data_IF_649149274151
#
_entry.id   IF_649149274151
#
_cell.length_a   1.000
_cell.length_b   1.000
_cell.length_c   1.000
_cell.angle_alpha   90.00
_cell.angle_beta   90.00
_cell.angle_gamma   90.00
#
_symmetry.space_group_name_H-M   'P 1'
#
loop_
_entity.id
_entity.type
_entity.pdbx_description
1 polymer ?
#
# COMPACT_ATOMS: atom_id res chain seq x y z
N UNK A 1 63.51 95.49 21.66
CA UNK A 1 62.75 94.55 22.08
C UNK A 1 62.16 94.01 20.44
N UNK A 2 62.51 93.30 19.67
CA UNK A 2 61.25 93.03 18.19
C UNK A 2 60.72 91.79 18.70
N UNK A 3 58.92 92.54 18.95
CA UNK A 3 58.13 91.42 18.68
C UNK A 3 58.28 90.62 17.35
N UNK A 4 58.31 89.49 17.32
CA UNK A 4 57.91 88.13 16.59
C UNK A 4 56.35 88.13 16.38
N UNK A 5 55.85 88.64 15.71
CA UNK A 5 54.56 87.90 15.03
C UNK A 5 54.67 86.71 14.22
N UNK A 6 54.67 85.86 15.11
CA UNK A 6 54.26 84.71 14.21
C UNK A 6 52.89 84.43 13.34
N UNK A 7 53.57 84.09 12.28
CA UNK A 7 52.50 83.99 11.12
C UNK A 7 51.22 82.64 11.51
N UNK A 8 50.28 82.89 11.34
CA UNK A 8 49.38 82.24 12.30
C UNK A 8 49.24 80.84 11.07
N UNK A 9 49.08 79.47 12.11
CA UNK A 9 49.49 78.42 11.36
C UNK A 9 48.71 78.15 10.53
N UNK A 10 48.95 77.81 9.07
CA UNK A 10 47.36 77.73 8.03
C UNK A 10 46.13 76.95 7.92
N UNK A 11 45.31 77.45 7.85
CA UNK A 11 44.21 76.53 7.91
C UNK A 11 44.04 75.16 7.65
N UNK A 12 43.43 74.39 8.40
CA UNK A 12 43.77 72.53 7.97
C UNK A 12 43.48 72.95 5.91
N UNK A 13 43.48 71.50 5.68
CA UNK A 13 42.99 71.54 4.13
C UNK A 13 41.62 71.03 3.93
N UNK A 14 40.70 71.27 3.17
CA UNK A 14 39.30 71.22 3.66
C UNK A 14 39.22 69.41 3.10
N UNK A 15 38.79 69.03 3.75
CA UNK A 15 37.62 67.75 3.80
C UNK A 15 37.17 67.19 2.76
N UNK A 16 37.14 66.21 1.96
CA UNK A 16 36.71 65.76 1.06
C UNK A 16 36.31 64.32 1.42
N UNK A 17 34.87 63.86 1.26
CA UNK A 17 34.14 62.76 1.86
C UNK A 17 34.33 61.40 1.38
N UNK A 18 34.04 60.35 1.32
CA UNK A 18 34.65 59.30 1.18
C UNK A 18 33.64 58.55 -0.39
N UNK A 19 34.36 57.70 -1.10
CA UNK A 19 33.79 57.15 -2.10
C UNK A 19 33.25 55.43 -1.96
N UNK A 20 32.54 55.02 -2.09
CA UNK A 20 31.73 53.49 -1.40
C UNK A 20 30.71 53.04 -2.21
N UNK A 21 30.65 52.22 -2.75
CA UNK A 21 30.34 50.79 -3.70
C UNK A 21 29.95 49.56 -2.54
N UNK A 22 28.45 48.87 -2.98
CA UNK A 22 28.09 47.77 -1.83
C UNK A 22 27.97 46.68 -3.31
N UNK A 23 28.25 45.33 -3.29
CA UNK A 23 27.84 44.15 -3.38
C UNK A 23 27.47 43.58 -1.83
N UNK A 24 26.56 42.73 -2.70
CA UNK A 24 26.36 41.30 -1.60
C UNK A 24 26.48 40.07 -2.61
N UNK A 25 27.12 38.86 -1.60
CA UNK A 25 27.24 37.58 -1.78
C UNK A 25 26.72 36.48 -0.84
N UNK A 26 25.53 35.80 -1.71
CA UNK A 26 24.84 35.43 -2.79
C UNK A 26 24.08 36.84 -3.14
N UNK A 27 23.81 36.41 -4.36
CA UNK A 27 22.62 37.90 -4.54
C UNK A 27 21.42 37.30 -4.35
N UNK A 28 21.31 36.18 -4.50
CA UNK A 28 19.95 34.76 -4.21
C UNK A 28 20.07 34.26 -3.59
N UNK A 29 19.28 34.28 -2.57
CA UNK A 29 18.63 33.23 -1.77
C UNK A 29 17.54 32.66 -1.71
N UNK A 30 17.18 31.15 -1.29
CA UNK A 30 15.62 30.84 -1.28
C UNK A 30 15.08 31.40 0.02
N UNK A 31 13.85 31.44 0.19
CA UNK A 31 12.97 31.90 1.10
C UNK A 31 13.34 30.34 1.76
N UNK A 32 13.60 30.75 3.61
CA UNK A 32 13.53 30.14 4.74
C UNK A 32 14.80 29.32 4.35
N UNK A 33 15.79 29.50 3.66
CA UNK A 33 17.16 29.48 3.87
C UNK A 33 17.65 30.21 5.11
N UNK A 34 18.69 29.34 5.87
CA UNK A 34 19.28 30.21 6.68
C UNK A 34 21.14 30.19 5.99
N UNK A 35 21.06 30.56 4.43
CA UNK A 35 22.34 31.16 4.26
C UNK A 35 22.87 32.01 4.04
N UNK A 36 24.35 32.65 4.65
CA UNK A 36 24.82 33.52 5.48
C UNK A 36 24.89 34.72 3.57
N UNK A 37 24.57 35.16 3.84
CA UNK A 37 24.50 36.73 3.09
C UNK A 37 25.17 37.91 3.76
N UNK A 38 26.68 37.83 3.04
CA UNK A 38 27.81 39.10 3.13
C UNK A 38 27.44 40.13 2.25
N UNK A 39 27.09 41.49 2.85
CA UNK A 39 26.94 42.47 2.26
C UNK A 39 28.53 43.38 2.39
N UNK A 40 28.98 43.83 1.47
CA UNK A 40 30.57 43.86 1.32
C UNK A 40 30.43 45.36 1.16
N UNK A 41 31.21 46.64 1.49
CA UNK A 41 31.16 47.97 1.36
C UNK A 41 32.87 48.17 1.13
N UNK A 42 33.49 48.55 -0.45
CA UNK A 42 34.26 48.92 -1.18
C UNK A 42 34.23 50.40 -1.30
N UNK A 43 34.67 51.20 0.07
CA UNK A 43 34.66 52.40 0.41
C UNK A 43 36.43 52.87 0.37
N UNK A 44 36.94 53.98 0.03
CA UNK A 44 37.90 55.04 -0.08
C UNK A 44 37.78 56.60 0.43
N UNK A 45 39.07 56.87 1.26
CA UNK A 45 38.91 58.19 1.82
C UNK A 45 39.94 59.23 0.99
N UNK A 46 39.82 60.43 0.22
CA UNK A 46 40.99 61.08 -0.26
C UNK A 46 41.84 61.52 0.97
N UNK A 47 41.34 61.83 2.04
CA UNK A 47 42.54 62.33 2.32
C UNK A 47 42.70 61.28 3.47
N UNK A 48 42.71 59.92 3.60
CA UNK A 48 42.52 58.89 4.21
C UNK A 48 42.29 58.41 5.51
N UNK A 49 41.02 59.20 5.88
CA UNK A 49 40.82 59.51 7.34
C UNK A 49 40.01 58.21 7.34
N UNK A 50 40.25 57.51 8.75
CA UNK A 50 39.35 56.37 9.54
C UNK A 50 37.64 56.21 9.12
N UNK A 51 37.32 55.45 8.43
CA UNK A 51 36.55 54.84 7.86
C UNK A 51 35.59 54.19 9.12
N UNK A 52 34.06 54.41 9.64
CA UNK A 52 32.82 53.97 10.26
C UNK A 52 31.88 53.44 9.09
N UNK A 53 31.25 52.08 9.69
CA UNK A 53 30.22 51.89 8.54
C UNK A 53 28.84 51.45 9.71
N UNK A 54 28.21 51.71 8.62
CA UNK A 54 26.57 51.55 9.61
C UNK A 54 25.55 50.37 8.27
N UNK A 55 24.67 49.98 9.03
CA UNK A 55 24.17 49.26 8.13
C UNK A 55 22.27 49.54 8.03
N UNK A 56 21.42 49.16 7.24
CA UNK A 56 20.17 49.92 7.24
C UNK A 56 19.62 48.96 6.17
N UNK A 57 18.23 48.52 6.48
CA UNK A 57 17.16 47.73 5.72
C UNK A 57 16.12 48.05 6.12
N UNK A 58 15.27 47.71 4.94
CA UNK A 58 13.63 48.18 5.30
C UNK A 58 12.93 46.96 6.07
N UNK A 59 13.46 45.70 5.34
CA UNK A 59 13.12 44.28 6.46
C UNK A 59 14.59 43.27 6.98
N UNK A 60 14.24 42.44 8.03
CA UNK A 60 15.01 41.68 8.19
C UNK A 60 16.35 42.44 8.93
N UNK A 61 17.78 41.97 9.43
CA UNK A 61 18.10 42.62 10.05
C UNK A 61 20.25 42.77 9.51
N UNK A 62 20.76 43.70 9.28
CA UNK A 62 21.92 43.73 8.91
C UNK A 62 23.10 43.98 10.38
N UNK A 63 23.67 42.57 10.65
CA UNK A 63 25.19 42.90 11.54
C UNK A 63 26.31 43.15 10.73
N UNK A 64 26.74 43.88 11.94
CA UNK A 64 28.76 44.65 11.42
C UNK A 64 28.66 45.64 11.85
N UNK A 65 29.81 46.16 12.28
CA UNK A 65 30.19 47.64 12.25
C UNK A 65 31.41 47.69 11.20
N UNK A 66 31.88 47.06 10.49
CA UNK A 66 33.28 47.28 9.43
C UNK A 66 32.84 47.14 8.10
N UNK A 67 33.79 47.24 7.15
CA UNK A 67 33.01 47.32 5.61
C UNK A 67 32.54 45.70 5.20
N UNK A 68 32.56 44.77 6.34
CA UNK A 68 31.42 43.32 5.80
C UNK A 68 30.42 43.56 6.93
N UNK A 69 29.39 43.46 6.28
CA UNK A 69 27.89 43.13 7.03
C UNK A 69 27.75 41.65 7.10
N UNK A 70 26.69 40.93 7.62
CA UNK A 70 25.83 39.89 7.62
C UNK A 70 24.42 40.28 7.37
N UNK A 71 23.51 40.08 6.84
CA UNK A 71 22.37 40.10 6.23
C UNK A 71 21.43 38.73 6.29
N UNK A 72 20.98 39.17 7.80
CA UNK A 72 20.09 37.96 7.94
C UNK A 72 18.63 37.70 7.13
N UNK A 73 18.76 36.68 6.44
CA UNK A 73 17.23 36.59 5.56
C UNK A 73 16.01 35.53 6.15
N UNK A 74 16.57 35.39 7.35
CA UNK A 74 15.46 34.24 8.36
C UNK A 74 14.35 34.67 8.20
N UNK A 75 13.01 34.18 7.82
CA UNK A 75 11.73 34.13 8.48
C UNK A 75 11.50 35.63 7.03
N UNK A 76 12.46 36.23 6.17
CA UNK A 76 11.88 36.83 5.09
C UNK A 76 10.59 36.12 3.66
N UNK A 77 10.03 37.07 3.42
CA UNK A 77 9.18 35.96 2.12
C UNK A 77 10.19 36.37 1.06
N UNK A 78 9.48 35.84 -0.39
CA UNK A 78 9.89 35.72 -1.30
C UNK A 78 9.90 37.70 -1.78
N UNK A 79 11.04 37.98 -2.46
CA UNK A 79 10.91 39.86 -2.94
C UNK A 79 12.56 39.58 -2.65
N UNK A 80 12.65 40.92 -3.27
CA UNK A 80 13.81 41.90 -3.36
C UNK A 80 14.14 42.62 -2.00
N UNK A 81 15.39 42.57 -1.71
CA UNK A 81 15.79 43.46 -0.14
C UNK A 81 16.79 44.23 -0.66
N UNK A 82 16.35 45.76 -0.28
CA UNK A 82 17.70 46.16 -0.43
C UNK A 82 18.56 46.55 0.42
N UNK A 83 19.82 46.22 1.04
CA UNK A 83 20.64 46.66 1.92
C UNK A 83 21.35 48.14 1.80
N UNK A 84 21.16 49.19 2.14
CA UNK A 84 22.10 50.49 2.52
C UNK A 84 23.05 50.64 3.70
N UNK A 85 24.15 50.69 2.90
CA UNK A 85 25.47 51.14 3.59
C UNK A 85 26.02 52.65 3.72
N UNK A 86 25.53 53.60 4.56
CA UNK A 86 26.81 54.49 5.36
C UNK A 86 28.13 54.92 5.89
N UNK A 87 28.85 55.17 4.91
CA UNK A 87 30.53 55.31 5.02
C UNK A 87 30.63 56.57 5.95
N UNK A 88 31.36 56.86 6.96
CA UNK A 88 31.89 58.10 8.01
C UNK A 88 33.06 58.19 8.01
N UNK A 89 33.62 59.52 7.38
CA UNK A 89 34.90 59.91 8.09
C UNK A 89 35.28 59.96 9.34
N UNK A 90 34.19 60.61 9.87
CA UNK A 90 34.04 61.16 11.47
C UNK A 90 35.06 62.87 11.67
N UNK A 91 34.53 63.31 10.20
CA UNK A 91 35.02 64.60 9.82
C UNK A 91 34.20 65.05 9.20
N UNK A 92 32.84 64.71 8.92
CA UNK A 92 31.87 65.25 8.64
C UNK A 92 31.72 64.94 6.88
N UNK A 93 32.29 63.85 6.60
CA UNK A 93 32.10 63.54 5.05
C UNK A 93 31.26 62.38 5.13
N UNK A 94 30.31 61.80 4.85
CA UNK A 94 29.77 60.88 4.23
C UNK A 94 29.09 60.54 2.88
N UNK A 95 29.77 58.83 2.51
CA UNK A 95 28.97 58.00 1.46
C UNK A 95 27.99 57.22 1.33
N UNK A 96 26.88 56.55 0.87
CA UNK A 96 25.62 55.76 0.79
C UNK A 96 25.61 55.13 -0.31
N UNK A 97 26.01 54.05 -0.20
CA UNK A 97 25.85 52.77 -0.73
C UNK A 97 24.59 51.93 -0.84
N UNK A 98 23.91 51.12 -2.33
CA UNK A 98 23.04 50.09 -1.87
C UNK A 98 23.20 48.97 -2.30
N UNK A 99 22.70 47.58 -2.20
CA UNK A 99 23.20 46.31 -2.51
C UNK A 99 21.56 45.63 -2.75
N UNK A 100 21.20 45.14 -3.43
CA UNK A 100 19.65 44.46 -3.25
C UNK A 100 20.22 42.70 -3.60
N UNK A 101 19.01 42.00 -2.66
CA UNK A 101 19.68 40.62 -2.54
C UNK A 101 18.25 40.25 -3.34
N UNK A 102 18.01 38.94 -3.74
CA UNK A 102 16.27 38.47 -4.17
C UNK A 102 16.66 36.92 -3.45
N UNK A 103 15.55 37.27 -2.44
CA UNK A 103 14.68 35.84 -1.63
C UNK A 103 14.22 35.47 -2.61
N UNK A 104 14.64 34.43 -3.17
CA UNK A 104 13.29 33.32 -4.16
C UNK A 104 13.15 32.80 -3.63
N UNK A 105 11.57 31.87 -4.33
CA UNK A 105 10.73 30.83 -3.78
C UNK A 105 11.61 29.63 -4.09
N UNK A 106 11.44 28.83 -3.12
CA UNK A 106 11.99 27.66 -3.00
C UNK A 106 11.10 26.82 -4.01
N UNK A 107 12.00 25.97 -4.86
CA UNK A 107 11.36 24.54 -6.14
C UNK A 107 10.79 23.87 -5.19
N UNK A 108 9.62 23.80 -5.59
CA UNK A 108 9.07 22.58 -4.95
C UNK A 108 9.23 20.89 -5.37
N UNK A 109 9.74 20.02 -4.74
CA UNK A 109 9.96 19.03 -5.05
C UNK A 109 8.87 18.08 -5.02
N UNK A 110 8.80 17.08 -5.89
CA UNK A 110 7.58 16.23 -5.93
C UNK A 110 7.11 15.46 -4.66
N UNK A 111 6.32 14.42 -4.28
CA UNK A 111 6.04 13.67 -2.81
C UNK A 111 6.56 12.35 -3.76
N UNK A 112 6.79 11.23 -2.89
CA UNK A 112 7.35 9.85 -3.32
C UNK A 112 5.96 9.11 -2.39
N UNK A 113 5.78 7.42 -3.22
CA UNK A 113 5.34 7.22 -2.27
C UNK A 113 4.63 6.14 -3.00
N UNK A 114 4.46 4.56 -2.28
CA UNK A 114 4.46 3.41 -2.07
C UNK A 114 3.15 2.91 -1.66
N UNK A 115 2.43 1.86 -2.28
CA UNK A 115 1.55 1.00 -1.82
C UNK A 115 0.95 -0.50 -1.26
N UNK A 116 0.99 -0.91 -0.62
CA UNK A 116 0.90 -2.67 -0.31
C UNK A 116 -0.89 -2.98 -0.04
N UNK A 117 -1.10 -4.10 -0.13
CA UNK A 117 -2.23 -4.78 0.15
C UNK A 117 -2.21 -6.06 1.62
N UNK A 118 -2.59 -5.63 2.39
CA UNK A 118 -2.81 -6.48 3.46
C UNK A 118 -2.82 -7.81 3.31
N UNK A 119 -3.88 -8.07 2.67
CA UNK A 119 -3.96 -9.42 2.14
C UNK A 119 -4.41 -9.58 0.44
N UNK A 120 -3.86 -10.40 0.14
CA UNK A 120 -3.95 -11.18 -1.51
C UNK A 120 -3.42 -12.46 -1.46
N UNK A 121 -3.97 -12.96 -1.78
CA UNK A 121 -5.31 -13.56 -2.40
C UNK A 121 -6.79 -13.39 -1.57
N UNK A 122 -7.84 -12.82 -2.15
CA UNK A 122 -9.31 -12.27 -1.14
C UNK A 122 -10.18 -13.55 -2.01
N UNK A 123 -11.34 -13.90 -1.59
CA UNK A 123 -12.44 -14.45 -1.97
C UNK A 123 -13.72 -13.27 -3.01
N UNK A 124 -14.11 -13.22 -3.56
CA UNK A 124 -15.13 -12.44 -4.28
C UNK A 124 -15.68 -12.44 -2.91
N UNK A 125 -16.30 -11.15 -2.77
CA UNK A 125 -17.07 -10.23 -2.07
C UNK A 125 -16.17 -10.07 -0.81
N UNK A 126 -15.11 -9.94 -0.27
CA UNK A 126 -14.18 -9.68 0.73
C UNK A 126 -13.55 -8.47 0.31
N UNK A 127 -12.90 -8.02 1.51
CA UNK A 127 -12.18 -6.91 1.61
C UNK A 127 -10.94 -6.91 1.83
N UNK A 128 -10.19 -6.19 1.44
CA UNK A 128 -8.83 -5.89 1.91
C UNK A 128 -8.54 -4.52 1.93
N UNK A 129 -7.22 -4.11 3.05
CA UNK A 129 -7.33 -2.78 2.89
C UNK A 129 -5.46 -2.35 1.99
N UNK A 130 -5.33 -1.35 1.69
CA UNK A 130 -4.81 -0.64 1.24
C UNK A 130 -4.10 0.43 1.93
N UNK A 131 -2.08 0.42 2.17
CA UNK A 131 -1.87 0.81 2.89
C UNK A 131 -0.54 1.80 1.74
N UNK A 132 -0.12 2.95 2.16
CA UNK A 132 0.41 3.94 1.07
C UNK A 132 1.27 4.46 2.06
N UNK A 133 2.20 4.37 1.63
CA UNK A 133 3.75 5.18 2.40
C UNK A 133 4.04 6.36 1.24
N UNK A 134 4.04 7.50 2.19
CA UNK A 134 4.35 8.67 1.22
C UNK A 134 5.27 9.38 1.85
N UNK A 135 5.98 9.90 1.79
CA UNK A 135 6.81 11.95 2.01
C UNK A 135 6.72 12.46 1.11
N UNK A 136 7.04 13.90 1.39
CA UNK A 136 7.28 15.08 0.44
C UNK A 136 8.79 15.35 1.26
N UNK A 137 9.37 16.07 0.56
CA UNK A 137 11.23 16.44 0.59
C UNK A 137 10.76 17.95 1.52
N UNK A 138 9.91 18.40 0.65
CA UNK A 138 9.61 19.95 1.60
C UNK A 138 8.62 19.82 2.89
N UNK A 139 8.46 18.59 3.11
CA UNK A 139 7.49 18.62 4.06
C UNK A 139 5.71 19.11 4.04
N UNK A 140 5.46 19.39 2.70
CA UNK A 140 3.96 19.67 2.17
C UNK A 140 3.10 18.93 2.82
N UNK A 141 1.58 19.54 3.58
CA UNK A 141 0.40 18.28 3.28
C UNK A 141 0.19 17.43 2.30
N UNK A 142 0.03 16.58 2.47
CA UNK A 142 -0.23 15.40 0.92
C UNK A 142 -1.49 15.03 1.05
N UNK A 143 -2.46 15.09 0.00
CA UNK A 143 -3.97 14.35 0.01
C UNK A 143 -3.25 13.12 -1.44
N UNK A 144 -4.30 12.09 -0.27
CA UNK A 144 -4.56 11.26 -0.71
C UNK A 144 -5.88 10.94 -2.38
N UNK A 145 -5.49 9.94 -3.04
CA UNK A 145 -6.89 9.39 -3.72
C UNK A 145 -6.48 7.97 -4.48
N UNK A 146 -7.43 6.99 -3.99
CA UNK A 146 -7.61 5.78 -4.97
C UNK A 146 -8.16 5.28 -6.33
N UNK A 147 -8.01 4.53 -7.03
CA UNK A 147 -8.26 4.17 -8.26
C UNK A 147 -7.82 2.46 -8.18
N UNK A 148 -9.04 1.42 -8.56
CA UNK A 148 -9.00 0.44 -8.94
C UNK A 148 -9.44 -0.28 -10.53
N UNK A 149 -8.56 -0.75 -11.44
CA UNK A 149 -8.95 -1.47 -12.41
C UNK A 149 -10.50 -2.46 -12.42
N UNK A 150 -10.71 -2.49 -11.06
CA UNK A 150 -12.14 -3.37 -10.94
C UNK A 150 -12.71 -3.00 -9.48
N UNK A 151 -13.96 -3.09 -8.81
CA UNK A 151 -14.20 -3.06 -7.65
C UNK A 151 -14.46 -1.92 -7.10
N UNK A 152 -14.61 -1.56 -5.82
CA UNK A 152 -14.37 -0.01 -5.25
C UNK A 152 -13.43 -0.25 -4.12
N UNK A 153 -12.69 1.27 -3.99
CA UNK A 153 -11.83 1.66 -3.28
C UNK A 153 -12.18 2.89 -2.88
N UNK A 154 -12.34 2.68 -1.36
CA UNK A 154 -12.79 4.11 -0.31
C UNK A 154 -11.22 4.32 0.27
N UNK A 155 -11.21 5.56 0.64
CA UNK A 155 -10.07 5.97 1.81
C UNK A 155 -9.87 7.87 1.28
N UNK A 156 -9.34 8.48 1.76
CA UNK A 156 -9.01 9.65 1.65
C UNK A 156 -7.64 10.16 2.24
N UNK A 157 -6.93 9.06 3.13
CA UNK A 157 -5.57 9.18 3.44
C UNK A 157 -4.82 8.44 3.14
N UNK A 158 -4.29 7.78 4.18
CA UNK A 158 -2.82 6.66 4.03
C UNK A 158 -3.17 5.47 3.94
N UNK A 159 -4.47 5.05 4.07
CA UNK A 159 -5.15 3.68 4.29
C UNK A 159 -6.18 3.77 3.55
N UNK A 160 -6.78 2.49 2.82
CA UNK A 160 -8.06 2.63 2.33
C UNK A 160 -8.36 1.23 2.16
N UNK A 161 -9.82 0.75 2.06
CA UNK A 161 -10.38 -0.06 1.76
C UNK A 161 -10.81 -0.10 0.15
N UNK A 162 -10.22 -1.76 -0.58
CA UNK A 162 -10.69 -2.39 -1.73
C UNK A 162 -11.96 -3.40 -1.05
N UNK A 163 -13.16 -3.58 -2.24
CA UNK A 163 -13.82 -4.39 -2.03
C UNK A 163 -14.26 -4.53 -3.42
N UNK A 164 -14.23 -6.34 -3.24
CA UNK A 164 -14.36 -7.06 -4.41
C UNK A 164 -15.94 -7.45 -4.51
N UNK A 165 -16.31 -6.98 -4.04
CA UNK A 165 -17.89 -7.62 -4.42
C UNK A 165 -18.22 -7.10 -5.56
N UNK A 166 -18.78 -8.48 -6.58
CA UNK A 166 -19.60 -8.53 -7.55
C UNK A 166 -18.48 -8.40 -8.45
N UNK A 167 -16.83 -9.10 -8.20
CA UNK A 167 -16.10 -9.03 -8.88
C UNK A 167 -15.95 -10.43 -9.24
N UNK A 168 -15.36 -11.15 -11.10
CA UNK A 168 -15.04 -12.15 -11.11
C UNK A 168 -14.07 -12.40 -10.50
N UNK A 169 -13.09 -13.87 -10.14
CA UNK A 169 -11.81 -13.91 -10.24
C UNK A 169 -10.80 -13.57 -11.46
N UNK A 170 -9.66 -12.87 -10.51
CA UNK A 170 -8.97 -12.06 -11.32
C UNK A 170 -7.73 -11.55 -11.06
N UNK A 171 -7.15 -10.78 -11.31
CA UNK A 171 -5.90 -9.91 -10.17
C UNK A 171 -6.56 -8.30 -11.30
N UNK A 172 -6.39 -7.47 -10.09
CA UNK A 172 -7.10 -5.98 -9.99
C UNK A 172 -5.98 -5.42 -9.41
N UNK A 173 -5.58 -4.00 -10.46
CA UNK A 173 -4.56 -3.06 -9.32
C UNK A 173 -5.71 -1.82 -8.97
N UNK A 174 -4.89 -2.22 -8.23
CA UNK A 174 -5.27 -0.52 -7.04
C UNK A 174 -4.15 0.59 -7.26
N UNK A 175 -4.23 1.40 -8.03
CA UNK A 175 -3.53 2.63 -8.40
C UNK A 175 -4.09 3.76 -7.07
N UNK A 176 -2.90 4.33 -6.16
CA UNK A 176 -2.91 5.19 -5.32
C UNK A 176 -1.94 6.63 -5.52
N UNK A 177 -2.74 7.49 -5.66
CA UNK A 177 -2.24 9.09 -5.97
C UNK A 177 -1.68 9.40 -4.97
N UNK A 178 -0.93 10.29 -4.87
CA UNK A 178 -0.31 11.61 -3.41
C UNK A 178 -0.51 12.90 -4.40
N UNK A 179 -0.51 13.98 -3.56
CA UNK A 179 -0.39 15.11 -4.11
C UNK A 179 -0.01 16.38 -3.32
N UNK A 180 0.97 17.15 -3.21
CA UNK A 180 1.41 17.65 -2.40
C UNK A 180 0.80 19.22 -2.20
N UNK A 181 -0.59 19.35 -3.32
CA UNK A 181 -0.97 20.72 -3.30
C UNK A 181 -0.49 21.70 -3.69
N UNK A 182 1.03 21.59 -4.34
CA UNK A 182 2.06 22.79 -4.93
C UNK A 182 2.06 22.33 -6.32
N UNK A 183 1.49 21.60 -6.67
CA UNK A 183 1.60 21.03 -8.32
C UNK A 183 2.54 19.86 -7.72
N UNK A 184 2.86 19.00 -7.42
CA UNK A 184 3.88 17.88 -7.20
C UNK A 184 3.09 16.99 -6.98
N UNK A 185 3.19 15.38 -7.33
CA UNK A 185 2.30 14.68 -7.80
C UNK A 185 3.43 13.16 -7.58
N UNK A 186 2.92 11.71 -7.35
CA UNK A 186 3.39 10.74 -7.32
C UNK A 186 2.15 9.29 -7.28
N UNK A 187 2.61 8.90 -7.83
CA UNK A 187 1.67 7.32 -8.32
C UNK A 187 2.23 6.46 -7.65
N UNK A 188 1.66 5.11 -6.86
CA UNK A 188 1.83 3.82 -6.88
C UNK A 188 0.89 3.19 -7.39
N UNK A 189 1.30 1.87 -7.30
CA UNK A 189 -0.04 0.75 -7.54
C UNK A 189 0.74 -0.81 -6.38
N UNK A 190 -0.27 -1.53 -6.60
CA UNK A 190 -0.48 -2.87 -5.80
C UNK A 190 -1.66 -3.56 -6.31
N UNK A 191 -1.48 -4.68 -6.44
CA UNK A 191 -2.29 -5.81 -6.85
C UNK A 191 -3.37 -6.69 -5.96
N UNK A 192 -4.05 -6.79 -6.55
CA UNK A 192 -5.13 -7.86 -5.66
C UNK A 192 -6.06 -8.79 -6.31
N UNK A 193 -5.43 -10.03 -6.05
CA UNK A 193 -6.21 -11.44 -6.69
C UNK A 193 -7.37 -11.58 -6.01
N UNK A 194 -8.38 -12.04 -6.91
CA UNK A 194 -9.85 -12.30 -5.79
C UNK A 194 -9.91 -13.75 -6.74
N UNK A 195 -9.42 -14.43 -5.76
CA UNK A 195 -9.59 -16.22 -6.58
C UNK A 195 -10.83 -16.70 -6.47
N UNK A 196 -10.87 -17.65 -7.50
CA UNK A 196 -11.98 -18.64 -7.79
C UNK A 196 -12.61 -19.20 -6.67
N UNK A 197 -13.61 -19.24 -5.67
CA UNK A 197 -14.14 -20.03 -5.02
C UNK A 197 -14.22 -21.58 -5.14
N UNK A 198 -13.64 -22.48 -4.09
CA UNK A 198 -13.25 -23.87 -4.49
C UNK A 198 -14.76 -24.34 -4.91
N UNK A 199 -14.60 -25.39 -5.88
CA UNK A 199 -15.77 -25.87 -6.58
C UNK A 199 -16.66 -26.46 -5.32
N UNK A 200 -18.18 -26.57 -5.47
CA UNK A 200 -19.03 -26.91 -4.11
C UNK A 200 -18.19 -28.74 -4.11
N UNK A 201 -18.34 -29.13 -2.59
CA UNK A 201 -18.58 -30.59 -2.24
C UNK A 201 -19.07 -30.88 -3.51
N UNK A 202 -18.84 -32.75 -3.88
CA UNK A 202 -19.63 -33.49 -4.95
C UNK A 202 -18.93 -35.00 -4.40
N UNK A 203 -20.34 -35.49 -4.03
CA UNK A 203 -20.69 -37.15 -3.48
C UNK A 203 -19.88 -37.92 -4.50
N UNK A 204 -18.81 -38.57 -3.80
CA UNK A 204 -17.90 -39.60 -4.49
C UNK A 204 -18.23 -41.30 -4.10
N UNK A 205 -17.44 -41.92 -4.99
CA UNK A 205 -17.57 -43.35 -5.18
C UNK A 205 -16.64 -43.89 -4.18
N UNK A 206 -16.89 -44.23 -2.66
CA UNK A 206 -16.03 -44.94 -1.99
C UNK A 206 -15.15 -46.07 -2.04
N UNK A 207 -16.65 -47.12 -2.72
CA UNK A 207 -16.00 -48.24 -2.89
C UNK A 207 -17.20 -48.86 -3.99
N UNK A 208 -16.97 -50.00 -3.74
CA UNK A 208 -17.94 -51.26 -4.71
C UNK A 208 -17.65 -52.59 -4.01
N UNK A 209 -18.66 -53.43 -3.52
CA UNK A 209 -17.90 -54.91 -3.50
C UNK A 209 -19.37 -55.66 -4.40
N UNK A 210 -18.31 -56.73 -5.54
CA UNK A 210 -19.39 -57.50 -6.40
C UNK A 210 -20.22 -59.03 -5.53
N UNK A 211 -21.12 -59.57 -6.18
CA UNK A 211 -21.43 -60.67 -5.49
C UNK A 211 -21.59 -61.44 -6.97
N UNK A 212 -20.39 -63.25 -6.41
CA UNK A 212 -20.13 -63.65 -7.66
C UNK A 212 -21.30 -64.76 -8.08
N UNK A 213 -22.06 -64.91 -7.35
CA UNK A 213 -23.27 -65.92 -7.55
C UNK A 213 -24.50 -65.23 -7.88
N UNK A 214 -25.59 -65.32 -8.91
CA UNK A 214 -26.72 -65.30 -8.63
C UNK A 214 -27.54 -65.30 -7.80
N UNK A 215 -28.65 -64.47 -7.20
CA UNK A 215 -29.27 -64.46 -6.20
C UNK A 215 -28.56 -64.39 -4.71
N UNK A 216 -27.02 -64.02 -4.80
CA UNK A 216 -26.15 -63.72 -3.70
C UNK A 216 -26.45 -62.83 -2.94
N UNK A 217 -26.73 -62.38 -1.42
CA UNK A 217 -26.71 -61.30 -0.88
C UNK A 217 -26.26 -61.23 0.15
N UNK A 218 -25.59 -62.08 0.69
CA UNK A 218 -24.43 -62.30 1.81
C UNK A 218 -23.71 -61.17 2.02
N UNK A 219 -23.48 -60.56 2.85
CA UNK A 219 -21.83 -59.42 2.72
C UNK A 219 -21.12 -60.41 3.26
N UNK A 220 -19.83 -60.67 2.53
CA UNK A 220 -19.27 -61.44 2.67
C UNK A 220 -17.50 -60.79 2.89
N UNK A 221 -16.29 -61.61 3.15
CA UNK A 221 -15.28 -60.47 3.61
C UNK A 221 -14.91 -59.72 2.55
N UNK A 222 -14.84 -59.69 1.79
CA UNK A 222 -14.68 -58.94 0.77
C UNK A 222 -15.07 -57.57 0.60
N UNK A 223 -16.85 -57.75 0.82
CA UNK A 223 -17.46 -56.72 0.94
C UNK A 223 -17.16 -55.92 2.28
N UNK A 224 -16.90 -57.18 3.58
CA UNK A 224 -16.26 -56.19 4.85
C UNK A 224 -15.38 -55.27 4.97
N UNK A 225 -14.22 -55.42 3.75
CA UNK A 225 -12.90 -54.85 3.41
C UNK A 225 -13.18 -53.34 3.31
N UNK A 226 -14.37 -53.40 1.83
CA UNK A 226 -14.85 -52.29 1.90
C UNK A 226 -15.83 -51.27 2.85
N UNK A 227 -16.36 -51.99 3.18
CA UNK A 227 -16.94 -51.81 4.23
C UNK A 227 -15.98 -51.06 5.61
N UNK A 228 -15.04 -51.89 6.06
CA UNK A 228 -14.13 -51.21 7.33
C UNK A 228 -13.68 -49.67 6.37
N UNK A 229 -12.77 -50.21 5.09
CA UNK A 229 -12.60 -48.16 4.85
C UNK A 229 -13.77 -47.34 4.72
N UNK A 230 -14.99 -47.27 4.38
CA UNK A 230 -16.01 -46.91 4.41
C UNK A 230 -16.16 -46.46 5.31
N UNK A 231 -16.74 -47.11 6.76
CA UNK A 231 -16.82 -46.90 8.16
C UNK A 231 -15.53 -45.92 8.85
N UNK A 232 -14.02 -46.47 8.69
CA UNK A 232 -13.16 -45.19 8.59
C UNK A 232 -13.10 -44.13 8.14
N UNK A 233 -13.91 -43.87 7.25
CA UNK A 233 -13.98 -42.29 6.16
C UNK A 233 -15.33 -41.49 7.12
N UNK A 234 -15.82 -42.39 7.45
CA UNK A 234 -16.99 -41.64 8.03
C UNK A 234 -16.73 -41.58 9.18
N UNK A 235 -15.87 -42.08 10.05
CA UNK A 235 -15.46 -41.70 11.48
C UNK A 235 -14.41 -40.39 11.38
N UNK A 236 -13.43 -40.23 10.23
CA UNK A 236 -12.56 -39.05 9.90
C UNK A 236 -13.42 -37.95 9.32
N UNK A 237 -14.73 -38.05 8.82
CA UNK A 237 -15.42 -37.13 8.70
C UNK A 237 -17.10 -37.46 9.12
N UNK A 238 -16.86 -36.56 10.46
CA UNK A 238 -18.32 -36.98 11.25
C UNK A 238 -19.06 -36.17 10.48
N UNK A 239 -19.22 -35.11 9.23
CA UNK A 239 -20.27 -34.55 8.87
C UNK A 239 -20.99 -34.82 7.48
N UNK A 240 -20.09 -35.82 6.89
CA UNK A 240 -20.47 -36.62 5.66
C UNK A 240 -21.80 -37.84 6.32
N UNK A 241 -22.14 -38.30 4.82
CA UNK A 241 -23.27 -38.65 4.91
C UNK A 241 -22.65 -39.94 3.96
N UNK A 242 -23.39 -41.25 3.87
CA UNK A 242 -23.10 -42.22 2.85
C UNK A 242 -24.59 -42.78 2.63
N UNK A 243 -24.63 -42.68 0.91
CA UNK A 243 -25.43 -43.15 0.31
C UNK A 243 -25.01 -44.77 0.26
N UNK A 244 -25.66 -46.35 0.42
CA UNK A 244 -25.28 -47.32 -0.28
C UNK A 244 -26.52 -47.43 -1.25
N UNK A 245 -25.90 -47.77 -2.62
CA UNK A 245 -26.61 -47.88 -3.79
C UNK A 245 -26.44 -49.77 -3.68
N UNK A 246 -27.36 -50.46 -3.62
CA UNK A 246 -27.39 -51.95 -4.03
C UNK A 246 -28.07 -51.97 -5.40
N UNK A 247 -27.49 -53.19 -6.46
CA UNK A 247 -27.58 -52.83 -7.82
C UNK A 247 -27.69 -54.70 -7.83
N UNK A 248 -28.84 -55.42 -8.75
CA UNK A 248 -29.15 -56.54 -9.25
C UNK A 248 -29.15 -56.78 -10.64
N UNK A 249 -28.88 -57.42 -11.42
CA UNK A 249 -29.00 -57.61 -12.45
C UNK A 249 -30.48 -58.42 -12.84
N UNK A 250 -31.23 -57.92 -13.93
CA UNK A 250 -32.72 -57.85 -14.25
C UNK A 250 -33.17 -59.62 -13.90
N UNK A 251 -32.27 -60.09 -14.62
CA UNK A 251 -32.47 -62.08 -14.67
C UNK A 251 -32.25 -62.42 -13.53
N UNK A 252 -31.63 -61.66 -12.07
CA UNK A 252 -32.00 -62.33 -11.21
C UNK A 252 -33.17 -62.42 -9.99
N UNK A 253 -33.86 -63.69 -9.57
CA UNK A 253 -34.83 -63.92 -9.18
C UNK A 253 -35.90 -62.27 -7.83
N UNK A 254 -36.56 -61.77 -8.15
CA UNK A 254 -37.10 -60.46 -7.81
C UNK A 254 -36.05 -59.25 -7.68
N UNK A 255 -35.76 -58.75 -8.39
CA UNK A 255 -34.36 -58.20 -8.61
C UNK A 255 -34.17 -56.69 -7.74
N UNK A 256 -35.38 -55.89 -7.61
CA UNK A 256 -35.13 -54.77 -7.34
C UNK A 256 -35.64 -55.20 -5.54
N UNK A 257 -36.16 -56.95 -4.92
CA UNK A 257 -35.54 -56.97 -3.76
C UNK A 257 -34.51 -57.43 -2.97
N UNK A 258 -33.52 -57.61 -3.62
CA UNK A 258 -32.13 -58.38 -4.19
C UNK A 258 -31.94 -57.04 -3.89
N UNK A 259 -31.41 -55.96 -4.69
CA UNK A 259 -30.85 -55.19 -4.35
C UNK A 259 -31.16 -54.20 -3.58
N UNK A 260 -32.46 -54.12 -2.72
CA UNK A 260 -32.59 -53.62 -1.58
C UNK A 260 -32.34 -54.56 -0.67
N UNK A 261 -32.18 -55.68 -0.38
CA UNK A 261 -31.41 -56.01 0.51
C UNK A 261 -30.40 -56.74 0.36
N UNK A 262 -29.21 -56.01 -0.55
CA UNK A 262 -27.55 -55.85 -0.50
C UNK A 262 -27.48 -55.06 0.35
N UNK A 263 -28.14 -53.83 -0.02
CA UNK A 263 -27.98 -52.35 0.08
C UNK A 263 -28.35 -52.38 1.91
N UNK A 264 -29.44 -53.08 2.66
CA UNK A 264 -29.43 -53.15 3.90
C UNK A 264 -28.54 -53.70 4.92
N UNK A 265 -27.96 -54.94 4.17
CA UNK A 265 -27.16 -55.64 4.80
C UNK A 265 -25.61 -55.19 4.73
N UNK A 266 -25.31 -54.38 3.69
CA UNK A 266 -24.18 -53.30 3.61
C UNK A 266 -24.68 -52.02 4.85
N UNK A 267 -25.89 -51.59 4.72
CA UNK A 267 -26.26 -51.00 6.18
C UNK A 267 -25.69 -51.51 7.66
N UNK A 268 -26.25 -52.15 7.83
CA UNK A 268 -26.35 -52.90 9.12
C UNK A 268 -24.65 -53.21 9.44
N UNK A 269 -23.80 -53.65 8.53
CA UNK A 269 -22.52 -53.75 8.70
C UNK A 269 -21.77 -53.03 9.18
N UNK A 270 -22.24 -51.44 8.47
CA UNK A 270 -21.46 -50.28 8.84
C UNK A 270 -21.60 -49.69 9.94
N UNK A 271 -23.56 -49.64 10.47
CA UNK A 271 -23.61 -49.59 11.64
C UNK A 271 -23.15 -50.19 12.87
N UNK A 272 -22.81 -51.38 12.44
CA UNK A 272 -22.31 -52.53 13.33
C UNK A 272 -21.00 -51.88 13.81
N UNK A 273 -20.18 -51.27 12.89
CA UNK A 273 -18.64 -50.74 12.80
C UNK A 273 -18.56 -49.18 13.56
N UNK A 274 -20.03 -48.65 14.29
CA UNK A 274 -20.62 -47.68 14.73
C UNK A 274 -20.54 -46.38 14.28
N UNK A 275 -21.22 -46.32 12.29
CA UNK A 275 -21.33 -44.91 12.31
C UNK A 275 -22.79 -44.99 12.72
N UNK A 276 -23.36 -43.51 12.81
CA UNK A 276 -24.67 -43.43 13.32
C UNK A 276 -25.37 -44.01 12.00
N UNK A 277 -26.52 -44.36 12.25
CA UNK A 277 -27.53 -45.13 11.20
C UNK A 277 -28.07 -43.85 10.32
N UNK A 278 -28.35 -42.51 11.35
CA UNK A 278 -28.90 -41.54 10.77
C UNK A 278 -28.09 -40.76 9.37
N UNK A 279 -26.87 -41.30 9.32
CA UNK A 279 -25.86 -40.93 8.33
C UNK A 279 -26.07 -41.90 7.02
N UNK A 280 -26.89 -42.99 7.21
CA UNK A 280 -26.80 -44.02 6.57
C UNK A 280 -28.05 -43.95 5.56
N UNK A 281 -28.14 -43.64 4.12
CA UNK A 281 -29.37 -44.33 3.57
C UNK A 281 -29.41 -45.22 2.30
N UNK A 282 -30.31 -45.80 1.99
CA UNK A 282 -29.79 -47.09 1.20
C UNK A 282 -30.83 -46.51 0.19
N UNK A 283 -30.26 -47.08 -1.25
CA UNK A 283 -31.03 -46.94 -2.74
C UNK A 283 -31.21 -48.05 -3.50
N UNK A 284 -32.09 -48.27 -4.24
CA UNK A 284 -31.57 -49.65 -5.60
C UNK A 284 -31.57 -48.88 -6.58
N UNK A 285 -30.34 -48.70 -7.39
CA UNK A 285 -29.63 -48.81 -8.40
C UNK A 285 -29.80 -49.18 -9.88
N UNK A 286 -30.31 -48.58 -10.75
CA UNK A 286 -30.87 -48.97 -12.23
C UNK A 286 -29.36 -49.75 -12.92
N UNK A 287 -29.57 -51.02 -12.90
CA UNK A 287 -28.67 -51.96 -13.82
C UNK A 287 -28.71 -51.77 -14.71
N UNK A 288 -27.44 -51.85 -15.72
CA UNK A 288 -26.70 -51.43 -17.03
C UNK A 288 -27.38 -52.73 -17.71
N UNK A 289 -28.53 -52.02 -18.81
CA UNK A 289 -29.15 -52.86 -19.99
C UNK A 289 -27.80 -53.80 -20.73
N UNK A 290 -26.67 -53.47 -20.76
CA UNK A 290 -25.82 -54.05 -21.66
C UNK A 290 -25.45 -55.30 -21.78
N UNK A 291 -25.37 -55.76 -22.19
CA UNK A 291 -24.97 -57.37 -22.57
C UNK A 291 -23.28 -57.69 -22.05
N UNK A 292 -23.34 -58.89 -21.28
CA UNK A 292 -21.83 -58.97 -21.03
C UNK A 292 -21.83 -57.74 -19.51
N UNK A 293 -22.72 -56.96 -18.97
CA UNK A 293 -22.80 -56.66 -17.45
C UNK A 293 -23.92 -57.22 -16.25
N UNK A 294 -24.05 -58.50 -16.80
CA UNK A 294 -25.06 -58.66 -15.56
C UNK A 294 -23.48 -59.15 -14.32
N UNK A 295 -22.88 -59.65 -14.35
CA UNK A 295 -21.98 -59.75 -13.51
C UNK A 295 -21.44 -58.28 -12.51
N UNK A 296 -21.20 -57.35 -13.42
CA UNK A 296 -21.21 -56.21 -13.00
C UNK A 296 -22.18 -55.15 -11.92
N UNK A 297 -23.52 -55.57 -12.88
CA UNK A 297 -24.72 -55.62 -12.11
C UNK A 297 -25.21 -56.27 -10.73
N UNK A 298 -24.42 -57.40 -10.04
CA UNK A 298 -24.24 -57.73 -8.84
C UNK A 298 -23.32 -57.38 -8.16
N UNK A 299 -24.19 -56.11 -7.32
CA UNK A 299 -22.93 -55.04 -6.40
C UNK A 299 -23.38 -54.51 -5.71
N UNK A 300 -23.35 -53.78 -4.76
CA UNK A 300 -23.16 -52.93 -3.66
C UNK A 300 -22.58 -51.55 -3.93
N UNK A 301 -22.65 -50.45 -4.13
CA UNK A 301 -21.84 -49.17 -3.99
C UNK A 301 -22.00 -48.46 -3.01
N UNK A 302 -20.72 -48.05 -2.46
CA UNK A 302 -20.67 -46.99 -1.46
C UNK A 302 -20.71 -45.60 -2.21
N UNK A 303 -20.98 -44.79 -1.76
CA UNK A 303 -20.95 -42.97 -1.91
C UNK A 303 -21.13 -42.16 -0.97
N UNK A 304 -19.72 -41.78 -0.63
CA UNK A 304 -19.73 -40.59 0.50
C UNK A 304 -20.25 -39.60 -0.28
N UNK A 305 -20.91 -38.70 0.54
CA UNK A 305 -21.87 -37.17 0.27
C UNK A 305 -21.05 -36.19 1.57
N UNK A 306 -20.44 -35.68 1.15
CA UNK A 306 -19.73 -34.37 2.13
C UNK A 306 -20.56 -33.57 2.27
N UNK A 307 -20.67 -32.69 3.26
CA UNK A 307 -21.93 -31.79 4.00
C UNK A 307 -21.62 -30.84 2.96
N UNK A 308 -23.01 -30.07 2.95
CA UNK A 308 -23.18 -29.15 1.61
C UNK A 308 -23.57 -30.08 0.10
N UNK A 309 -23.50 -31.04 0.02
CA UNK A 309 -23.22 -31.96 -1.35
C UNK A 309 -24.83 -32.61 -1.52
N UNK A 310 -25.49 -32.92 -2.46
CA UNK A 310 -26.68 -33.89 -2.52
C UNK A 310 -26.02 -34.76 -3.70
N UNK A 311 -26.89 -35.77 -3.42
CA UNK A 311 -26.76 -37.06 -3.92
C UNK A 311 -27.98 -37.94 -4.73
#
# INVERSE_FOLDING_TARGET
MVLRFGIPPAPPPPNHPPVAACSVNPTSVFAGSNDPVTVHVNATDPDNDTLTYSYSTTNGAVEGNGPDGRFNTSGLAEGTYTVNAKVDDGKGGTATCAADITVAKKPNQPPTISCTTDRSPIMPGERTSITSTASDPDGDPLTYSYTATGGQVSGDGPKAQFDSTGLAPGSYTVKCSVSDGRGGTADGSTTVDVQQPPPPPQPAKAGDCGYNKVGASRFDNACKRVGDDVALRLKNDPSAKLVIVGFADAKEPKAAKLAQTRADLAKKYIVEKGVDESRISTRVGEASAEKGQEKANRRVEFVVVPEGATY
#
